data_IF_226172974399
#
_entry.id   IF_226172974399
#
_cell.length_a   1.000
_cell.length_b   1.000
_cell.length_c   1.000
_cell.angle_alpha   90.00
_cell.angle_beta   90.00
_cell.angle_gamma   90.00
#
_symmetry.space_group_name_H-M   'P 1'
#
loop_
_entity.id
_entity.type
_entity.pdbx_description
1 polymer ?
#
# COMPACT_ATOMS: atom_id res chain seq x y z
N UNK A 1 -9.31 48.88 55.51
CA UNK A 1 -9.25 47.32 55.69
C UNK A 1 -9.82 46.73 54.77
N UNK A 2 -8.94 46.54 53.93
CA UNK A 2 -8.30 44.91 54.00
C UNK A 2 -9.46 43.57 54.23
N UNK A 3 -9.24 42.74 53.10
CA UNK A 3 -8.00 42.22 52.37
C UNK A 3 -8.73 41.39 50.80
N UNK A 4 -7.70 41.04 50.44
CA UNK A 4 -6.83 40.06 49.47
C UNK A 4 -7.26 38.97 49.82
N UNK A 5 -7.33 37.80 49.03
CA UNK A 5 -6.20 37.47 47.49
C UNK A 5 -6.96 36.10 47.08
N UNK A 6 -6.42 35.71 45.65
CA UNK A 6 -6.55 34.82 44.83
C UNK A 6 -7.85 34.41 43.94
N UNK A 7 -7.07 33.72 43.12
CA UNK A 7 -5.77 33.32 42.15
C UNK A 7 -7.11 32.34 41.40
N UNK A 8 -6.37 32.58 39.25
CA UNK A 8 -6.83 31.30 38.73
C UNK A 8 -6.01 31.30 38.03
N UNK A 9 -4.88 31.22 38.07
CA UNK A 9 -4.21 30.35 36.70
C UNK A 9 -4.60 29.39 36.34
N UNK A 10 -5.52 29.55 35.25
CA UNK A 10 -6.17 28.30 34.19
C UNK A 10 -4.41 27.73 33.48
N UNK A 11 -4.11 26.55 34.19
CA UNK A 11 -2.62 25.92 33.40
C UNK A 11 -3.64 25.31 32.76
N UNK A 12 -3.77 25.51 30.91
CA UNK A 12 -4.18 24.35 30.16
C UNK A 12 -3.07 23.36 30.29
N UNK A 13 -3.67 22.07 30.80
CA UNK A 13 -3.14 20.68 30.58
C UNK A 13 -3.10 20.69 29.24
N UNK A 14 -2.22 20.68 27.98
CA UNK A 14 -2.07 20.19 26.40
C UNK A 14 -2.04 18.60 26.64
N UNK A 15 -2.75 18.09 26.43
CA UNK A 15 -2.50 16.45 26.42
C UNK A 15 -1.52 16.64 25.30
N UNK A 16 -0.69 16.49 25.18
CA UNK A 16 0.59 16.09 24.24
C UNK A 16 -0.16 14.92 23.87
N UNK A 17 -0.72 14.74 22.57
CA UNK A 17 -1.33 13.44 22.17
C UNK A 17 0.25 12.84 21.55
N UNK A 18 0.78 11.75 22.32
CA UNK A 18 1.91 10.97 21.55
C UNK A 18 1.43 10.28 20.44
N UNK A 19 1.94 11.16 19.07
CA UNK A 19 1.60 10.05 17.83
C UNK A 19 2.90 9.22 18.27
N UNK A 20 2.12 7.85 18.13
CA UNK A 20 3.35 6.63 18.11
C UNK A 20 3.81 6.50 16.48
N UNK A 21 4.55 7.24 15.90
CA UNK A 21 4.94 6.73 14.61
C UNK A 21 5.20 5.91 14.57
N UNK A 22 4.65 4.77 13.87
CA UNK A 22 5.08 3.60 13.33
C UNK A 22 6.12 3.73 12.58
N UNK A 23 7.50 2.25 13.59
CA UNK A 23 8.63 2.28 13.44
C UNK A 23 9.29 2.03 11.99
N UNK A 24 9.92 2.59 11.21
CA UNK A 24 9.90 2.40 9.61
C UNK A 24 10.60 0.27 9.95
N UNK A 25 10.49 -0.12 9.09
CA UNK A 25 10.61 -1.48 8.69
C UNK A 25 11.93 -1.58 7.75
N UNK A 26 13.26 -1.97 8.54
CA UNK A 26 14.58 -1.98 7.80
C UNK A 26 14.21 -3.42 6.45
N UNK A 27 14.62 -2.84 5.41
CA UNK A 27 14.65 -3.67 4.16
C UNK A 27 15.43 -4.46 4.31
N UNK A 28 15.79 -6.26 4.09
CA UNK A 28 16.99 -7.26 4.02
C UNK A 28 17.81 -6.87 2.90
N UNK A 29 17.69 -6.40 2.02
CA UNK A 29 18.45 -5.43 0.43
C UNK A 29 17.65 -6.27 -0.57
N UNK A 30 18.12 -5.40 -1.61
CA UNK A 30 18.14 -5.69 -2.97
C UNK A 30 18.12 -6.92 -3.51
N UNK A 31 17.38 -7.76 -4.60
CA UNK A 31 17.84 -8.42 -5.15
C UNK A 31 18.84 -8.35 -6.52
N UNK A 32 19.48 -9.36 -7.24
CA UNK A 32 19.53 -9.00 -8.75
C UNK A 32 18.59 -9.41 -9.60
N UNK A 33 18.24 -8.43 -10.82
CA UNK A 33 17.08 -8.88 -11.52
C UNK A 33 18.34 -8.89 -13.10
N UNK A 34 18.31 -9.90 -13.37
CA UNK A 34 19.35 -10.41 -14.67
C UNK A 34 18.28 -9.58 -15.79
N UNK A 35 17.32 -9.15 -15.68
CA UNK A 35 16.93 -9.03 -17.22
C UNK A 35 14.94 -8.67 -16.76
N UNK A 36 14.84 -7.69 -15.82
CA UNK A 36 13.44 -7.30 -15.07
C UNK A 36 12.83 -6.64 -16.46
N UNK A 37 11.28 -7.18 -16.39
CA UNK A 37 10.69 -6.92 -17.37
C UNK A 37 10.08 -5.80 -16.38
N UNK A 38 9.20 -5.00 -17.67
CA UNK A 38 8.28 -3.49 -17.05
C UNK A 38 6.86 -4.01 -16.22
N UNK A 39 6.58 -3.30 -15.48
CA UNK A 39 5.57 -3.20 -14.58
C UNK A 39 4.65 -4.68 -13.99
N UNK A 40 4.03 -5.09 -13.09
CA UNK A 40 4.08 -5.88 -12.06
C UNK A 40 3.10 -7.01 -13.03
N UNK A 41 3.19 -8.57 -12.30
CA UNK A 41 1.92 -9.28 -12.74
C UNK A 41 0.87 -9.82 -11.72
N UNK A 42 0.13 -9.74 -12.66
CA UNK A 42 -1.33 -10.23 -11.43
C UNK A 42 -1.95 -11.04 -11.74
N UNK A 43 -2.53 -11.51 -10.86
CA UNK A 43 -3.39 -12.93 -11.27
C UNK A 43 -4.77 -12.47 -10.01
N UNK A 44 -5.74 -13.01 -10.98
CA UNK A 44 -6.89 -12.71 -10.44
C UNK A 44 -8.09 -13.96 -9.70
N UNK A 45 -9.06 -13.89 -8.68
CA UNK A 45 -9.68 -15.09 -8.40
C UNK A 45 -10.71 -14.55 -7.34
N UNK A 46 -11.90 -14.92 -8.44
CA UNK A 46 -13.10 -14.66 -7.76
C UNK A 46 -13.69 -15.08 -6.51
N UNK A 47 -14.51 -13.87 -6.42
CA UNK A 47 -14.80 -14.36 -4.60
C UNK A 47 -15.74 -12.61 -3.76
N UNK A 48 -16.16 -13.24 -3.08
CA UNK A 48 -16.83 -12.08 -2.26
C UNK A 48 -16.34 -12.43 -0.87
N UNK A 49 -15.16 -11.61 -0.56
CA UNK A 49 -14.84 -11.08 0.92
C UNK A 49 -14.96 -10.11 1.51
N UNK A 50 -14.29 -9.80 2.98
CA UNK A 50 -14.70 -8.49 3.46
C UNK A 50 -13.50 -8.12 4.38
N UNK A 51 -12.24 -8.87 3.80
CA UNK A 51 -11.36 -8.84 4.87
C UNK A 51 -10.26 -9.45 4.27
N UNK A 52 -8.83 -8.52 3.79
CA UNK A 52 -7.44 -8.84 3.04
C UNK A 52 -7.17 -10.19 3.85
N UNK A 53 -7.37 -10.94 4.92
CA UNK A 53 -6.97 -12.20 5.48
C UNK A 53 -7.40 -13.25 4.61
N UNK A 54 -8.99 -13.27 4.54
CA UNK A 54 -9.69 -14.41 3.89
C UNK A 54 -9.16 -14.43 2.55
N UNK A 55 -8.65 -13.24 1.97
CA UNK A 55 -7.76 -13.30 0.67
C UNK A 55 -6.85 -14.45 1.16
N UNK A 56 -5.88 -14.09 1.83
CA UNK A 56 -4.48 -14.67 2.11
C UNK A 56 -4.52 -16.61 2.35
N UNK A 57 -6.01 -16.70 2.86
CA UNK A 57 -6.55 -18.33 2.82
C UNK A 57 -6.83 -18.76 1.83
N UNK A 58 -7.74 -18.10 0.47
CA UNK A 58 -8.03 -18.47 -0.48
C UNK A 58 -7.32 -18.56 -1.48
N UNK A 59 -5.94 -18.15 -1.60
CA UNK A 59 -4.69 -17.57 -2.48
C UNK A 59 -4.29 -18.70 -2.59
N UNK A 60 -3.57 -19.63 -1.70
CA UNK A 60 -2.89 -20.62 -1.44
C UNK A 60 -3.84 -22.03 -2.33
N UNK A 61 -4.99 -21.78 -2.57
CA UNK A 61 -5.54 -22.97 -2.39
C UNK A 61 -7.03 -22.76 -3.85
N UNK A 62 -6.74 -21.77 -4.23
CA UNK A 62 -7.53 -21.56 -5.61
C UNK A 62 -6.78 -21.51 -6.61
N UNK A 63 -7.14 -21.79 -7.81
CA UNK A 63 -6.75 -21.43 -9.14
C UNK A 63 -7.32 -19.85 -9.26
N UNK A 64 -5.63 -19.24 -9.86
CA UNK A 64 -5.77 -17.44 -9.90
C UNK A 64 -5.55 -17.74 -11.48
N UNK A 65 -6.36 -17.08 -12.07
CA UNK A 65 -6.46 -16.23 -13.36
C UNK A 65 -5.28 -15.10 -13.67
N UNK A 66 -4.35 -15.59 -14.62
CA UNK A 66 -3.71 -14.54 -14.96
C UNK A 66 -3.78 -13.32 -15.79
N UNK A 67 -3.74 -12.13 -15.30
CA UNK A 67 -4.09 -10.68 -15.78
C UNK A 67 -3.16 -10.01 -16.93
N UNK A 68 -3.26 -9.25 -17.80
CA UNK A 68 -2.04 -8.45 -18.59
C UNK A 68 -1.37 -8.01 -17.64
N UNK A 69 -0.14 -7.40 -17.78
CA UNK A 69 0.93 -7.18 -16.96
C UNK A 69 0.29 -5.61 -16.11
N UNK A 70 0.16 -5.26 -15.53
CA UNK A 70 0.08 -4.11 -14.78
C UNK A 70 1.65 -2.86 -14.70
N UNK A 71 1.54 -1.90 -15.52
CA UNK A 71 2.57 -0.83 -16.03
C UNK A 71 2.72 0.16 -14.97
N UNK A 72 1.72 0.02 -14.02
CA UNK A 72 1.70 1.28 -12.70
C UNK A 72 0.22 0.79 -12.04
N UNK A 73 0.33 0.95 -10.73
CA UNK A 73 -1.36 1.03 -10.17
C UNK A 73 -1.67 2.10 -9.91
N UNK A 74 -2.77 3.09 -11.28
CA UNK A 74 -3.31 3.92 -11.25
C UNK A 74 -4.53 3.83 -11.79
N UNK A 75 -5.72 2.64 -10.99
CA UNK A 75 -6.56 2.30 -11.87
C UNK A 75 -8.00 2.73 -10.61
N UNK A 76 -8.93 3.76 -11.28
CA UNK A 76 -10.46 3.83 -10.61
C UNK A 76 -11.15 3.82 -11.59
N UNK A 77 -12.04 2.89 -11.26
CA UNK A 77 -13.45 2.95 -11.59
C UNK A 77 -14.60 2.91 -11.36
N UNK A 78 -16.04 3.84 -11.48
CA UNK A 78 -16.84 4.27 -11.47
C UNK A 78 -18.14 2.83 -11.25
N UNK A 79 -17.62 1.98 -12.34
CA UNK A 79 -18.32 1.03 -12.24
C UNK A 79 -17.77 -0.04 -13.79
N UNK A 80 -17.34 -1.16 -13.58
CA UNK A 80 -16.95 -1.78 -14.46
C UNK A 80 -15.40 -2.66 -14.42
N UNK A 81 -14.67 -3.20 -15.31
CA UNK A 81 -13.71 -4.49 -14.84
C UNK A 81 -13.23 -3.74 -13.62
N UNK A 82 -12.59 -4.84 -12.68
CA UNK A 82 -11.91 -4.41 -11.79
C UNK A 82 -10.25 -4.85 -12.45
N UNK A 83 -9.47 -3.93 -12.16
CA UNK A 83 -7.92 -3.63 -12.77
C UNK A 83 -8.29 -4.04 -14.39
N UNK A 84 -7.40 -4.84 -14.54
CA UNK A 84 -7.70 -5.96 -15.81
C UNK A 84 -8.30 -6.89 -15.74
N UNK A 85 -8.79 -7.25 -14.80
CA UNK A 85 -10.02 -8.89 -14.89
C UNK A 85 -10.96 -8.88 -15.74
N UNK A 86 -11.92 -9.64 -15.60
CA UNK A 86 -12.88 -10.03 -16.76
C UNK A 86 -14.45 -9.99 -15.33
N UNK A 87 -14.05 -9.48 -14.52
CA UNK A 87 -15.08 -9.29 -13.45
C UNK A 87 -15.15 -7.63 -12.75
N UNK A 88 -16.30 -7.66 -12.95
CA UNK A 88 -16.75 -6.20 -12.17
C UNK A 88 -16.98 -5.81 -10.51
N UNK A 89 -17.12 -7.17 -10.10
CA UNK A 89 -17.71 -7.62 -8.64
C UNK A 89 -17.34 -8.09 -8.27
N UNK A 90 -15.77 -8.37 -7.15
CA UNK A 90 -15.95 -9.73 -5.99
C UNK A 90 -14.88 -10.18 -7.07
N UNK A 91 -13.46 -9.46 -6.44
CA UNK A 91 -12.78 -9.70 -7.26
C UNK A 91 -11.10 -9.59 -6.81
N UNK A 92 -10.37 -10.48 -6.16
CA UNK A 92 -9.31 -10.59 -5.31
C UNK A 92 -7.95 -10.58 -6.40
N UNK A 93 -7.03 -9.53 -6.33
CA UNK A 93 -6.14 -9.56 -7.21
C UNK A 93 -4.65 -9.35 -6.24
N UNK A 94 -3.80 -10.56 -6.75
CA UNK A 94 -2.72 -11.09 -6.05
C UNK A 94 -1.61 -10.70 -7.33
N UNK A 95 -0.57 -9.33 -6.92
CA UNK A 95 0.05 -8.62 -7.61
C UNK A 95 1.36 -9.02 -7.33
N UNK A 96 2.39 -9.10 -8.23
CA UNK A 96 3.55 -9.91 -7.42
C UNK A 96 4.78 -8.90 -8.99
N UNK A 97 6.18 -8.88 -8.27
CA UNK A 97 6.75 -7.98 -8.98
C UNK A 97 8.03 -7.71 -8.63
N UNK A 98 8.55 -6.58 -9.01
CA UNK A 98 9.63 -5.57 -7.89
C UNK A 98 9.52 -4.30 -8.06
N UNK A 99 9.80 -3.54 -7.14
CA UNK A 99 9.99 -1.65 -6.80
C UNK A 99 11.41 -1.38 -6.69
N UNK A 100 11.92 -0.77 -7.98
CA UNK A 100 13.05 -0.09 -7.71
C UNK A 100 13.35 1.27 -7.04
N UNK A 101 13.68 1.22 -5.90
CA UNK A 101 14.42 1.84 -4.68
C UNK A 101 15.63 2.32 -4.75
N UNK A 102 15.93 3.55 -5.33
CA UNK A 102 17.08 4.17 -6.35
C UNK A 102 17.61 4.88 -5.22
N UNK A 103 17.44 5.63 -3.41
CA UNK A 103 17.82 5.95 -2.97
C UNK A 103 18.42 4.81 -1.30
N UNK A 104 18.91 5.42 -0.65
CA UNK A 104 19.12 5.36 0.49
C UNK A 104 18.20 6.22 1.45
N UNK A 105 17.78 5.51 2.73
CA UNK A 105 16.77 6.17 3.49
C UNK A 105 15.63 5.70 3.90
N UNK A 106 14.02 6.56 4.46
CA UNK A 106 12.88 5.95 4.35
C UNK A 106 12.00 6.71 3.55
N UNK A 107 11.43 5.66 3.11
CA UNK A 107 10.44 5.50 1.97
C UNK A 107 9.14 5.69 3.15
N UNK A 108 8.09 6.35 2.12
CA UNK A 108 6.97 6.12 2.56
C UNK A 108 5.99 5.83 1.99
N UNK A 109 5.16 4.56 1.48
CA UNK A 109 4.00 3.99 0.72
C UNK A 109 2.78 4.51 1.27
N UNK A 110 1.77 4.48 0.30
CA UNK A 110 0.39 4.74 1.07
C UNK A 110 -0.52 4.13 -0.17
N UNK A 111 -1.54 3.67 0.07
CA UNK A 111 -2.48 3.46 -1.14
C UNK A 111 -3.93 4.31 -0.95
N UNK A 112 -4.92 4.87 -2.03
CA UNK A 112 -5.95 4.95 -2.38
C UNK A 112 -6.90 3.61 -2.74
N UNK A 113 -7.66 3.37 -2.22
CA UNK A 113 -8.12 2.23 -2.20
C UNK A 113 -9.70 1.52 -2.04
N UNK A 114 -10.41 1.04 -2.49
CA UNK A 114 -12.04 0.19 -2.74
C UNK A 114 -11.71 -0.35 -2.99
N UNK A 115 -12.01 -2.24 -2.40
CA UNK A 115 -11.70 -2.10 -0.92
C UNK A 115 -10.74 -2.34 -0.67
N UNK A 116 -10.05 -3.28 0.15
CA UNK A 116 -9.03 -3.37 1.01
C UNK A 116 -7.98 -3.91 0.43
N UNK A 117 -6.86 -3.51 1.13
CA UNK A 117 -5.43 -3.55 0.32
C UNK A 117 -4.16 -4.24 1.74
N UNK A 118 -3.07 -4.87 1.31
CA UNK A 118 -1.85 -5.35 1.76
C UNK A 118 -0.85 -5.05 0.94
N UNK A 119 0.31 -4.03 1.47
CA UNK A 119 1.38 -4.40 0.56
C UNK A 119 2.64 -5.06 1.48
N UNK A 120 2.89 -5.54 1.09
CA UNK A 120 4.68 -6.42 1.55
C UNK A 120 5.52 -5.85 0.33
N UNK A 121 6.96 -5.46 0.87
CA UNK A 121 8.19 -5.24 0.28
C UNK A 121 8.93 -6.11 1.52
N UNK A 122 10.18 -6.63 0.04
CA UNK A 122 11.08 -7.84 0.76
C UNK A 122 10.20 -8.72 2.13
N UNK A 123 9.25 -9.13 1.78
CA UNK A 123 8.73 -10.38 2.82
C UNK A 123 8.10 -9.27 4.24
N UNK A 124 8.38 -8.21 4.12
CA UNK A 124 7.50 -7.70 5.72
C UNK A 124 6.23 -6.62 4.86
N UNK A 125 5.22 -6.67 5.94
CA UNK A 125 4.22 -5.96 6.16
C UNK A 125 4.68 -4.32 6.24
N UNK A 126 4.67 -3.71 5.56
CA UNK A 126 4.57 -2.44 5.09
C UNK A 126 3.34 -1.46 5.39
N UNK A 127 2.25 -1.89 4.82
CA UNK A 127 1.02 -0.82 5.22
C UNK A 127 -0.22 -2.38 4.99
N UNK A 128 -2.07 -1.79 5.68
CA UNK A 128 -2.33 -2.59 5.40
C UNK A 128 -3.48 -1.66 5.52
N UNK A 129 -4.74 -1.48 4.75
CA UNK A 129 -6.07 -1.15 4.59
C UNK A 129 -6.84 -2.10 4.91
N UNK A 130 -7.37 -2.94 5.46
CA UNK A 130 -7.95 -4.50 5.43
C UNK A 130 -9.30 -4.74 4.95
N UNK A 131 -10.13 -3.43 5.08
CA UNK A 131 -11.68 -3.42 5.62
C UNK A 131 -12.45 -3.40 3.90
N UNK A 132 -13.23 -3.71 4.21
CA UNK A 132 -14.52 -3.28 3.11
C UNK A 132 -14.60 -1.54 4.01
N UNK A 133 -14.52 -0.76 2.51
CA UNK A 133 -14.54 0.53 2.07
C UNK A 133 -14.42 1.08 1.20
N UNK A 134 -15.53 2.57 1.23
CA UNK A 134 -15.06 3.78 0.02
C UNK A 134 -14.17 3.94 -0.58
N UNK A 135 -13.59 4.63 -1.73
CA UNK A 135 -12.47 5.65 -1.50
C UNK A 135 -11.60 6.47 -0.60
N UNK A 136 -10.59 5.72 -0.49
CA UNK A 136 -10.14 6.25 1.08
C UNK A 136 -8.57 6.15 0.96
N UNK A 137 -7.50 6.61 1.64
CA UNK A 137 -6.40 6.75 1.58
C UNK A 137 -6.33 5.69 3.13
N UNK A 138 -5.11 4.63 2.99
CA UNK A 138 -4.72 4.19 3.71
C UNK A 138 -3.55 4.81 4.74
N UNK A 139 -3.39 4.70 6.01
CA UNK A 139 -2.90 5.01 7.01
C UNK A 139 -0.99 4.66 6.16
N UNK A 140 -0.35 5.49 6.48
CA UNK A 140 1.62 5.74 6.10
C UNK A 140 2.34 3.76 6.51
N UNK A 141 2.56 3.20 5.32
CA UNK A 141 3.34 2.15 6.02
C UNK A 141 5.13 2.94 5.45
N UNK A 142 5.88 2.85 6.15
CA UNK A 142 7.29 2.86 6.30
C UNK A 142 8.50 2.48 5.73
N UNK A 143 9.50 2.03 5.01
CA UNK A 143 10.59 1.28 4.51
C UNK A 143 11.84 1.96 4.90
N UNK A 144 12.88 1.61 5.55
CA UNK A 144 14.44 2.05 5.45
C UNK A 144 15.33 1.43 4.61
N UNK A 145 15.86 1.89 3.30
CA UNK A 145 16.72 1.39 2.57
C UNK A 145 17.80 1.78 2.87
N UNK A 146 18.38 0.48 2.90
CA UNK A 146 20.33 0.75 3.52
C UNK A 146 20.86 0.84 2.21
N UNK A 147 20.15 -0.06 1.03
CA UNK A 147 21.53 -0.40 -0.37
C UNK A 147 20.24 0.30 -1.71
N UNK A 148 20.31 0.61 -2.33
CA UNK A 148 19.65 0.86 -3.66
C UNK A 148 19.11 -0.49 -4.35
N UNK A 149 18.00 -0.80 -5.09
CA UNK A 149 18.07 -1.93 -6.13
C UNK A 149 16.56 -2.44 -6.13
N UNK A 150 16.47 -3.36 -6.45
CA UNK A 150 14.86 -4.00 -6.92
C UNK A 150 14.72 -4.75 -5.53
N UNK A 151 13.57 -4.57 -4.89
CA UNK A 151 12.83 -5.38 -4.00
C UNK A 151 11.97 -6.06 -4.12
N UNK A 152 11.54 -7.16 -4.09
CA UNK A 152 10.50 -7.77 -4.27
C UNK A 152 9.15 -7.25 -3.70
N UNK A 153 8.09 -7.19 -4.35
CA UNK A 153 6.65 -6.42 -3.76
C UNK A 153 5.50 -7.71 -3.84
N UNK A 154 5.11 -7.91 -2.68
CA UNK A 154 3.48 -8.26 -3.44
C UNK A 154 2.57 -7.22 -2.74
N UNK A 155 1.46 -7.32 -3.54
CA UNK A 155 0.23 -6.44 -3.13
C UNK A 155 -1.20 -7.56 -3.05
N UNK A 156 -1.93 -7.39 -2.19
CA UNK A 156 -3.40 -8.01 -2.62
C UNK A 156 -4.09 -7.44 -1.98
N UNK A 157 -4.94 -6.94 -3.03
CA UNK A 157 -5.86 -6.40 -3.23
C UNK A 157 -7.86 -6.74 -3.15
N UNK A 158 -8.15 -6.35 -2.92
CA UNK A 158 -9.82 -6.86 -3.32
C UNK A 158 -10.82 -5.96 -3.33
N UNK A 159 -11.69 -6.32 -4.45
CA UNK A 159 -13.00 -5.24 -4.31
C UNK A 159 -14.00 -6.04 -4.15
N UNK A 160 -15.40 -5.48 -3.58
CA UNK A 160 -16.33 -6.67 -3.16
C UNK A 160 -17.30 -5.69 -3.93
N UNK A 161 -18.12 -4.76 -3.78
CA UNK A 161 -18.95 -4.67 -4.97
C UNK A 161 -18.82 -2.98 -5.33
N UNK A 162 -19.35 -2.80 -6.42
CA UNK A 162 -19.50 -1.50 -7.59
C UNK A 162 -18.69 -0.58 -8.11
N UNK A 163 -17.72 -0.15 -6.88
CA UNK A 163 -16.91 0.56 -7.56
C UNK A 163 -15.51 0.36 -7.38
N UNK A 164 -14.13 0.61 -7.97
CA UNK A 164 -12.87 0.13 -7.89
C UNK A 164 -11.82 0.94 -7.76
N UNK A 165 -10.96 1.05 -6.56
CA UNK A 165 -10.11 1.98 -6.81
C UNK A 165 -8.99 1.43 -6.59
N UNK A 166 -7.69 1.58 -6.62
CA UNK A 166 -6.70 0.95 -6.75
C UNK A 166 -5.01 1.85 -7.17
N UNK A 167 -4.72 2.49 -6.27
CA UNK A 167 -3.74 3.68 -6.80
C UNK A 167 -3.15 3.84 -5.20
N UNK A 168 -1.06 3.45 -6.11
CA UNK A 168 -0.15 2.97 -5.16
C UNK A 168 0.69 4.39 -5.50
N UNK A 169 0.71 5.12 -3.90
CA UNK A 169 1.33 6.39 -4.02
C UNK A 169 3.07 5.85 -2.74
N UNK A 170 4.05 6.72 -3.26
CA UNK A 170 5.01 7.13 -2.28
C UNK A 170 5.45 8.05 -2.18
N UNK A 171 6.85 8.57 -1.05
CA UNK A 171 7.36 9.73 -1.08
C UNK A 171 9.02 9.34 -0.80
N UNK A 172 9.60 9.20 -1.62
CA UNK A 172 11.29 8.93 -1.54
C UNK A 172 11.91 9.63 -0.57
N UNK A 173 12.97 9.52 -0.06
CA UNK A 173 13.81 9.92 0.66
C UNK A 173 14.40 11.27 0.24
N UNK A 174 13.79 12.69 1.09
CA UNK A 174 14.03 13.83 0.46
C UNK A 174 13.08 14.89 -0.39
N UNK A 175 12.15 13.90 -0.45
CA UNK A 175 10.74 14.55 -1.45
C UNK A 175 9.97 15.18 -0.84
N UNK A 176 9.95 15.14 1.05
CA UNK A 176 9.09 15.53 1.76
C UNK A 176 7.52 16.79 1.19
N UNK A 177 6.33 15.89 1.60
CA UNK A 177 5.12 16.81 1.27
C UNK A 177 4.62 17.00 -0.29
N UNK A 178 5.17 15.70 -1.13
CA UNK A 178 4.79 14.86 -2.03
C UNK A 178 4.36 13.26 -1.81
N UNK A 179 2.99 13.07 -2.40
CA UNK A 179 2.75 11.81 -2.44
C UNK A 179 2.60 11.08 -3.90
N UNK A 180 3.29 11.41 -4.69
CA UNK A 180 3.45 11.20 -5.88
C UNK A 180 2.51 9.84 -6.50
N UNK A 181 2.33 9.26 -7.46
CA UNK A 181 2.22 7.24 -7.67
C UNK A 181 3.21 7.11 -7.97
N UNK A 182 3.57 5.91 -7.23
CA UNK A 182 4.85 5.32 -7.92
C UNK A 182 4.97 5.01 -9.52
N UNK A 183 6.20 5.26 -10.55
CA UNK A 183 6.02 5.35 -11.70
C UNK A 183 6.38 3.90 -12.48
N UNK A 184 5.92 4.24 -13.69
CA UNK A 184 6.16 2.48 -13.88
C UNK A 184 7.11 2.23 -13.99
N UNK A 185 8.39 2.83 -14.59
CA UNK A 185 9.65 2.82 -14.64
C UNK A 185 9.90 1.93 -13.14
N UNK A 186 9.53 2.32 -11.70
CA UNK A 186 10.31 1.77 -10.80
C UNK A 186 9.05 0.57 -10.79
N UNK A 187 8.71 -0.12 -11.13
CA UNK A 187 8.05 -1.42 -11.30
C UNK A 187 8.46 -2.09 -12.44
N UNK A 188 8.70 -3.84 -12.10
CA UNK A 188 9.40 -4.49 -13.02
C UNK A 188 8.14 -6.16 -12.75
N UNK A 189 8.53 -7.26 -13.05
CA UNK A 189 8.54 -8.56 -13.09
C UNK A 189 9.84 -8.92 -13.47
N UNK A 190 9.84 -10.53 -13.30
CA UNK A 190 11.01 -11.64 -13.35
C UNK A 190 10.75 -11.91 -14.76
N UNK A 191 11.82 -12.07 -15.49
CA UNK A 191 12.28 -12.85 -16.56
C UNK A 191 11.17 -14.64 -16.68
#
# INVERSE_FOLDING_TARGET
MGKRLSGGSGRFLGCAALLLAASPVLAKGPVDLASPQPGLEVCYIDGFIRHIDEMVRKEGSRDCDPGPVLPQLNYSTGGGNVLTSKSNDGVMARITGFIHLDQTGSYTFAFESNDGVRLEIDGAMILEDPDVHSDQFSDYGYLEVSEPGWYPVLIRYFERKNTSTLRFHWQPPGTEGTMPLVPAEALAHGS
#
